data_IF_266818631573
#
_entry.id   IF_266818631573
#
_cell.length_a   1.000
_cell.length_b   1.000
_cell.length_c   1.000
_cell.angle_alpha   90.00
_cell.angle_beta   90.00
_cell.angle_gamma   90.00
#
_symmetry.space_group_name_H-M   'P 1'
#
loop_
_entity.id
_entity.type
_entity.pdbx_description
1 polymer ?
#
# COMPACT_ATOMS: atom_id res chain seq x y z
N UNK A 1 -59.34 -27.09 14.27
CA UNK A 1 -58.89 -26.64 12.81
C UNK A 1 -57.24 -26.65 12.49
N UNK A 2 -56.13 -27.12 12.21
CA UNK A 2 -54.69 -27.00 12.04
C UNK A 2 -54.55 -27.02 11.06
N UNK A 3 -54.29 -26.07 10.65
CA UNK A 3 -53.50 -25.46 9.34
C UNK A 3 -51.73 -26.32 8.86
N UNK A 4 -51.52 -27.15 8.66
CA UNK A 4 -50.41 -27.49 8.09
C UNK A 4 -49.22 -27.15 7.12
N UNK A 5 -48.45 -25.79 6.52
CA UNK A 5 -48.03 -25.59 5.81
C UNK A 5 -46.97 -26.85 5.42
N UNK A 6 -46.87 -27.34 4.52
CA UNK A 6 -46.36 -27.94 3.71
C UNK A 6 -44.74 -27.27 2.97
N UNK A 7 -43.02 -27.78 3.71
CA UNK A 7 -42.71 -26.83 2.70
C UNK A 7 -41.47 -27.66 2.28
N UNK A 8 -41.55 -27.79 0.63
CA UNK A 8 -40.83 -28.04 -0.22
C UNK A 8 -39.72 -28.08 -0.11
N UNK A 9 -38.76 -29.03 0.35
CA UNK A 9 -37.22 -29.17 0.18
C UNK A 9 -37.01 -29.12 -1.50
N UNK A 10 -36.63 -28.46 -2.32
CA UNK A 10 -36.06 -28.85 -3.41
C UNK A 10 -34.49 -28.61 -3.00
N UNK A 11 -34.26 -30.22 -3.34
CA UNK A 11 -32.54 -30.61 -3.31
C UNK A 11 -31.94 -30.01 -4.49
N UNK A 12 -31.20 -29.52 -4.66
CA UNK A 12 -29.88 -29.23 -5.72
C UNK A 12 -28.70 -30.04 -5.71
N UNK A 13 -29.11 -31.45 -6.67
CA UNK A 13 -28.21 -32.18 -6.99
C UNK A 13 -26.69 -31.53 -7.40
N UNK A 14 -26.03 -31.92 -6.74
CA UNK A 14 -24.63 -31.74 -6.79
C UNK A 14 -24.21 -32.34 -7.75
N UNK A 15 -23.86 -32.12 -8.94
CA UNK A 15 -23.08 -32.66 -10.10
C UNK A 15 -21.86 -32.62 -10.01
N UNK A 16 -21.17 -33.97 -9.65
CA UNK A 16 -19.75 -34.08 -9.84
C UNK A 16 -19.13 -33.67 -11.14
N UNK A 17 -18.72 -32.76 -11.54
CA UNK A 17 -17.71 -32.71 -12.50
C UNK A 17 -16.30 -32.99 -12.47
N UNK A 18 -15.66 -34.06 -12.54
CA UNK A 18 -14.45 -35.06 -12.60
C UNK A 18 -14.12 -34.95 -13.83
N UNK A 19 -13.27 -33.61 -13.94
CA UNK A 19 -12.72 -33.41 -14.76
C UNK A 19 -10.79 -33.99 -14.75
N UNK A 20 -10.95 -35.35 -15.36
CA UNK A 20 -9.80 -36.23 -15.89
C UNK A 20 -8.95 -35.29 -16.22
N UNK A 21 -7.82 -34.95 -15.77
CA UNK A 21 -6.92 -34.47 -16.42
C UNK A 21 -5.95 -35.64 -17.46
N UNK A 22 -6.07 -35.79 -18.79
CA UNK A 22 -4.75 -36.46 -19.35
C UNK A 22 -3.48 -36.10 -19.24
N UNK A 23 -3.03 -37.32 -18.53
CA UNK A 23 -1.38 -37.51 -18.52
C UNK A 23 -0.49 -37.90 -19.92
N UNK A 24 -0.23 -35.93 -20.70
CA UNK A 24 0.27 -36.43 -21.78
C UNK A 24 1.59 -36.32 -21.74
N UNK A 25 1.91 -37.40 -22.50
CA UNK A 25 3.30 -37.95 -22.23
C UNK A 25 4.68 -37.50 -23.40
N UNK A 26 5.88 -37.51 -22.85
CA UNK A 26 7.11 -37.02 -23.02
C UNK A 26 7.12 -37.60 -24.78
N UNK A 27 7.11 -36.52 -25.45
CA UNK A 27 7.57 -36.53 -26.93
C UNK A 27 8.83 -36.04 -27.10
N UNK A 28 10.07 -37.03 -27.07
CA UNK A 28 11.46 -36.72 -27.65
C UNK A 28 11.43 -36.52 -29.15
N UNK A 29 11.78 -34.92 -29.42
CA UNK A 29 11.31 -34.65 -30.47
C UNK A 29 13.02 -34.33 -31.10
N UNK A 30 13.81 -35.04 -32.05
CA UNK A 30 14.97 -35.24 -32.50
C UNK A 30 15.17 -34.01 -33.11
N UNK A 31 16.19 -33.09 -32.79
CA UNK A 31 16.53 -31.55 -33.39
C UNK A 31 17.31 -32.44 -34.53
N UNK A 32 16.86 -32.00 -35.95
CA UNK A 32 17.50 -31.78 -37.44
C UNK A 32 18.42 -30.79 -37.32
N UNK A 33 19.11 -31.11 -38.05
CA UNK A 33 20.27 -29.89 -38.45
C UNK A 33 19.52 -29.67 -39.88
N UNK A 34 19.92 -28.26 -40.03
CA UNK A 34 19.78 -27.86 -41.56
C UNK A 34 20.77 -26.24 -40.80
N UNK A 35 21.61 -26.07 -41.93
CA UNK A 35 22.45 -24.77 -41.93
C UNK A 35 21.81 -23.93 -43.03
N UNK A 36 21.60 -22.58 -42.59
CA UNK A 36 21.27 -21.32 -43.34
C UNK A 36 21.96 -20.25 -43.37
N UNK A 37 23.04 -20.09 -44.09
CA UNK A 37 24.07 -18.84 -43.76
C UNK A 37 23.01 -17.61 -44.78
N UNK A 38 23.60 -16.65 -44.03
CA UNK A 38 22.84 -15.26 -44.49
C UNK A 38 24.06 -14.45 -43.63
N UNK A 39 24.53 -13.59 -44.72
CA UNK A 39 25.81 -12.70 -44.37
C UNK A 39 25.75 -11.76 -42.93
N UNK A 40 26.68 -11.50 -42.46
CA UNK A 40 26.94 -10.50 -41.53
C UNK A 40 27.15 -8.88 -42.37
N UNK A 41 26.08 -8.40 -41.96
CA UNK A 41 26.03 -6.57 -42.31
C UNK A 41 26.38 -6.31 -40.94
N UNK A 42 27.37 -5.99 -40.92
CA UNK A 42 28.70 -5.10 -40.29
C UNK A 42 27.99 -3.68 -40.07
N UNK A 43 27.74 -3.16 -39.43
CA UNK A 43 27.45 -2.29 -39.05
C UNK A 43 28.39 -1.00 -38.05
N UNK A 44 29.05 -0.12 -38.12
CA UNK A 44 30.21 0.39 -37.67
C UNK A 44 29.85 0.31 -36.16
N UNK A 45 30.56 0.32 -35.40
CA UNK A 45 30.03 0.67 -33.81
C UNK A 45 30.94 2.44 -33.66
N UNK A 46 30.30 3.46 -33.00
CA UNK A 46 30.63 4.61 -32.95
C UNK A 46 31.11 4.02 -31.90
N UNK A 47 32.19 4.87 -31.59
CA UNK A 47 33.24 4.92 -30.08
C UNK A 47 32.45 6.76 -29.77
N UNK A 48 32.15 6.12 -28.90
CA UNK A 48 31.71 7.79 -28.16
C UNK A 48 31.54 7.34 -26.23
N UNK A 49 32.68 8.71 -26.01
CA UNK A 49 33.11 8.63 -24.97
C UNK A 49 32.55 8.48 -23.69
N UNK A 50 34.18 8.10 -23.14
CA UNK A 50 34.98 7.85 -22.06
C UNK A 50 33.92 8.99 -21.12
N UNK A 51 33.52 8.25 -20.39
CA UNK A 51 32.73 9.33 -19.06
C UNK A 51 33.48 8.72 -17.34
N UNK A 52 34.61 9.10 -17.65
CA UNK A 52 35.44 10.05 -16.23
C UNK A 52 34.81 8.86 -15.16
N UNK A 53 35.36 8.15 -14.62
CA UNK A 53 35.33 7.33 -13.36
C UNK A 53 36.32 8.37 -12.57
N UNK A 54 35.53 9.40 -12.03
CA UNK A 54 36.09 10.02 -11.09
C UNK A 54 35.40 9.07 -9.95
N UNK A 55 36.37 8.24 -9.51
CA UNK A 55 37.43 7.68 -8.16
C UNK A 55 37.49 8.92 -7.02
N UNK A 56 36.42 9.27 -6.46
CA UNK A 56 36.77 10.41 -5.03
C UNK A 56 36.77 9.28 -4.09
N UNK A 57 38.03 8.56 -3.28
CA UNK A 57 38.48 8.61 -2.25
C UNK A 57 38.79 9.59 -1.34
N UNK A 58 37.69 10.02 -1.14
CA UNK A 58 37.68 10.34 0.16
C UNK A 58 38.25 10.03 1.40
N UNK A 59 39.50 10.10 1.66
CA UNK A 59 40.13 9.48 2.91
C UNK A 59 39.98 10.88 3.66
N UNK A 60 38.54 10.67 4.63
CA UNK A 60 38.65 11.23 5.80
C UNK A 60 39.43 10.89 6.84
N UNK A 61 40.58 11.95 6.79
CA UNK A 61 41.63 11.90 7.94
C UNK A 61 40.34 11.84 9.25
N UNK A 62 41.01 10.68 10.19
CA UNK A 62 40.74 10.36 11.69
C UNK A 62 41.24 12.20 12.51
N UNK A 63 40.40 12.91 12.31
CA UNK A 63 40.71 13.76 13.56
C UNK A 63 40.27 13.33 14.79
N UNK A 64 41.13 12.99 15.68
CA UNK A 64 41.25 12.12 17.10
C UNK A 64 41.40 14.29 17.59
N UNK A 65 40.20 14.85 18.02
CA UNK A 65 40.17 15.87 19.06
C UNK A 65 40.02 14.95 20.26
N UNK A 66 40.91 14.17 20.83
CA UNK A 66 40.86 14.18 22.47
C UNK A 66 41.18 15.48 23.21
N UNK A 67 39.88 15.43 23.91
CA UNK A 67 39.16 16.46 24.89
C UNK A 67 38.82 15.72 26.31
N UNK A 68 39.40 14.83 26.72
CA UNK A 68 39.04 14.56 28.08
C UNK A 68 38.84 15.99 29.07
N UNK A 69 37.30 15.40 29.58
CA UNK A 69 36.72 17.15 30.68
C UNK A 69 35.97 15.46 31.29
N UNK A 70 36.31 15.17 32.59
CA UNK A 70 35.74 14.51 33.68
C UNK A 70 35.35 15.85 34.24
N UNK A 71 34.15 15.98 34.51
CA UNK A 71 33.35 16.50 35.70
C UNK A 71 32.69 15.13 36.57
N UNK A 72 33.88 15.68 37.98
CA UNK A 72 33.77 15.27 39.23
C UNK A 72 32.82 16.55 39.44
N UNK A 73 31.60 16.34 40.12
CA UNK A 73 31.43 16.04 41.85
C UNK A 73 29.86 15.21 42.31
N UNK A 74 29.79 14.75 43.54
CA UNK A 74 28.71 13.89 44.08
C UNK A 74 27.49 15.10 44.65
N UNK A 75 26.46 15.27 43.79
CA UNK A 75 25.31 15.78 45.13
C UNK A 75 24.45 14.60 45.43
N UNK A 76 24.04 14.40 46.52
CA UNK A 76 23.64 13.72 47.58
C UNK A 76 22.28 14.26 47.61
N UNK A 77 21.03 13.55 46.87
CA UNK A 77 19.28 13.79 46.61
C UNK A 77 19.16 13.20 47.39
N UNK A 78 17.93 13.92 48.50
CA UNK A 78 17.50 13.05 49.16
C UNK A 78 16.16 12.14 49.41
N UNK A 79 16.13 11.17 50.01
CA UNK A 79 15.04 10.58 50.39
C UNK A 79 13.43 10.81 49.48
N UNK A 80 12.95 9.65 48.77
CA UNK A 80 11.63 10.05 48.29
C UNK A 80 11.10 9.73 49.38
N UNK A 81 9.88 11.02 49.63
CA UNK A 81 8.78 10.81 50.20
C UNK A 81 7.60 9.21 50.82
N UNK A 82 7.51 8.82 51.08
CA UNK A 82 6.39 7.79 51.02
C UNK A 82 5.04 7.89 50.48
N UNK A 83 4.87 7.50 49.35
CA UNK A 83 3.34 7.46 48.70
C UNK A 83 2.36 7.11 49.34
N UNK A 84 0.91 7.99 49.21
CA UNK A 84 -0.06 7.43 50.35
C UNK A 84 -0.27 5.95 49.21
N UNK A 85 -1.10 5.35 50.40
CA UNK A 85 -1.49 3.56 50.46
C UNK A 85 -2.46 3.04 49.16
N UNK A 86 -1.41 2.18 48.59
CA UNK A 86 -2.48 1.94 46.96
C UNK A 86 -4.03 1.35 47.69
N UNK A 87 -5.16 2.39 47.41
CA UNK A 87 -6.42 2.19 46.94
C UNK A 87 -6.71 0.08 46.85
N UNK A 88 -7.16 -0.45 47.63
CA UNK A 88 -7.24 -1.71 47.00
C UNK A 88 -8.72 -1.81 46.01
N UNK A 89 -8.41 -1.54 44.83
CA UNK A 89 -8.71 -1.65 43.91
C UNK A 89 -9.51 -3.44 44.05
N UNK A 90 -10.77 -3.85 44.07
CA UNK A 90 -11.11 -5.04 44.05
C UNK A 90 -10.02 -6.24 42.94
N UNK A 91 -10.36 -7.23 43.11
CA UNK A 91 -9.44 -8.27 42.54
C UNK A 91 -9.67 -8.39 41.12
N UNK A 92 -9.56 -8.13 40.27
CA UNK A 92 -10.51 -8.86 38.67
C UNK A 92 -10.90 -9.81 38.68
N UNK A 93 -12.02 -10.16 38.73
CA UNK A 93 -12.64 -11.76 38.76
C UNK A 93 -11.77 -12.43 37.58
N UNK A 94 -11.61 -13.56 37.70
CA UNK A 94 -10.96 -14.67 36.48
C UNK A 94 -12.12 -14.48 36.07
N UNK A 95 -11.85 -13.84 34.84
CA UNK A 95 -13.00 -14.31 33.69
C UNK A 95 -12.55 -15.61 33.40
N UNK A 96 -13.94 -16.63 33.68
CA UNK A 96 -13.82 -17.93 33.80
C UNK A 96 -13.15 -18.21 32.39
N UNK A 97 -12.57 -18.98 32.35
CA UNK A 97 -11.82 -19.76 31.09
C UNK A 97 -12.31 -20.58 30.09
N UNK A 98 -14.51 -20.71 30.36
CA UNK A 98 -15.26 -21.25 29.71
C UNK A 98 -15.95 -20.15 28.57
N UNK A 99 -16.00 -19.21 29.41
CA UNK A 99 -16.20 -17.93 28.44
C UNK A 99 -14.84 -17.31 27.25
N UNK A 100 -14.12 -17.48 27.00
CA UNK A 100 -13.02 -17.42 26.36
C UNK A 100 -13.18 -18.16 25.35
N UNK A 101 -13.70 -19.88 25.47
CA UNK A 101 -13.60 -20.49 24.71
C UNK A 101 -15.13 -20.63 23.87
N UNK A 102 -16.07 -20.15 24.40
CA UNK A 102 -17.44 -19.81 23.83
C UNK A 102 -17.70 -19.11 22.79
N UNK A 103 -16.76 -17.88 22.98
CA UNK A 103 -16.81 -17.13 21.19
C UNK A 103 -16.08 -17.91 20.70
N UNK A 104 -16.37 -18.77 19.98
CA UNK A 104 -15.27 -19.29 18.53
C UNK A 104 -15.45 -18.16 17.62
N UNK A 105 -14.23 -17.66 17.23
CA UNK A 105 -13.84 -16.87 16.32
C UNK A 105 -15.08 -17.55 14.91
N UNK A 106 -15.42 -16.72 14.47
CA UNK A 106 -16.40 -17.08 13.40
C UNK A 106 -15.42 -17.94 12.06
N UNK A 107 -15.21 -18.79 11.50
CA UNK A 107 -14.25 -19.59 11.27
C UNK A 107 -13.97 -19.06 9.49
N UNK A 108 -15.20 -18.16 9.38
CA UNK A 108 -14.83 -17.84 7.65
C UNK A 108 -14.28 -16.08 7.85
N UNK A 109 -13.18 -15.93 8.59
CA UNK A 109 -12.25 -15.05 8.29
C UNK A 109 -11.30 -14.70 9.41
N UNK A 110 -10.39 -16.05 8.96
CA UNK A 110 -9.24 -16.39 10.09
C UNK A 110 -8.24 -15.80 9.10
N UNK A 111 -7.94 -14.14 10.02
CA UNK A 111 -6.57 -13.42 9.34
C UNK A 111 -5.72 -14.08 8.72
N UNK A 112 -5.13 -14.12 7.28
CA UNK A 112 -3.91 -14.59 6.85
C UNK A 112 -2.47 -14.23 8.12
N UNK A 113 -1.54 -14.99 8.19
CA UNK A 113 -0.42 -14.91 8.80
C UNK A 113 0.38 -13.32 8.87
N UNK A 114 0.24 -12.55 9.81
CA UNK A 114 0.93 -11.61 10.08
C UNK A 114 2.54 -11.71 9.36
N UNK A 115 2.80 -10.43 8.50
CA UNK A 115 4.39 -10.48 7.99
C UNK A 115 4.99 -9.51 8.64
N UNK A 116 6.07 -9.22 8.93
CA UNK A 116 6.94 -8.21 9.37
C UNK A 116 8.04 -7.80 8.35
N UNK A 117 8.04 -6.48 7.98
CA UNK A 117 9.10 -5.96 6.73
C UNK A 117 9.41 -4.73 7.30
N UNK A 118 10.94 -4.78 6.74
CA UNK A 118 11.21 -3.04 6.49
C UNK A 118 10.92 -2.22 5.35
N UNK A 119 10.30 -1.19 5.18
CA UNK A 119 9.94 -0.03 4.44
C UNK A 119 10.96 0.42 3.51
N UNK A 120 11.04 0.21 2.64
CA UNK A 120 12.25 0.33 1.84
C UNK A 120 12.01 2.01 0.74
N UNK A 121 10.70 1.90 0.20
CA UNK A 121 10.66 3.03 -0.60
C UNK A 121 9.05 3.38 -0.13
N UNK A 122 8.20 4.20 -0.60
CA UNK A 122 7.03 4.95 -0.46
C UNK A 122 6.89 5.87 -1.72
N UNK A 123 5.25 5.64 -2.07
CA UNK A 123 4.62 5.98 -2.84
C UNK A 123 3.07 6.40 -2.22
N UNK A 124 2.60 7.53 -2.88
CA UNK A 124 1.41 8.04 -2.23
C UNK A 124 0.24 7.30 -1.11
N UNK A 125 0.18 5.85 -1.70
CA UNK A 125 -0.68 5.81 -0.62
C UNK A 125 -0.61 4.01 -0.34
N UNK A 126 0.81 3.66 -1.20
CA UNK A 126 1.73 2.20 -1.33
C UNK A 126 3.47 2.23 -0.80
N UNK A 127 3.52 1.45 0.44
CA UNK A 127 5.08 1.61 0.18
C UNK A 127 5.50 -0.03 -0.10
N UNK A 128 6.85 -0.25 -0.74
CA UNK A 128 7.95 -0.97 -0.86
C UNK A 128 8.35 -1.43 0.62
N UNK A 129 7.58 -2.85 1.00
CA UNK A 129 8.71 -3.09 2.04
C UNK A 129 9.37 -4.18 1.88
N UNK A 130 10.20 -4.41 2.21
CA UNK A 130 11.28 -5.76 1.99
C UNK A 130 11.23 -6.37 3.96
N UNK A 131 11.23 -8.01 3.33
CA UNK A 131 10.90 -9.22 4.24
C UNK A 131 12.31 -9.95 4.06
N UNK A 132 12.78 -10.74 4.99
CA UNK A 132 13.92 -11.52 4.78
C UNK A 132 13.26 -13.12 5.46
N UNK A 133 13.17 -13.68 4.75
CA UNK A 133 12.75 -15.44 4.57
C UNK A 133 13.66 -16.53 4.85
N UNK A 134 13.65 -17.06 5.93
CA UNK A 134 14.52 -18.56 5.39
C UNK A 134 13.84 -19.62 5.14
N UNK A 135 14.61 -19.68 3.89
CA UNK A 135 14.38 -21.02 2.89
C UNK A 135 15.08 -22.19 2.67
N UNK A 136 14.51 -23.24 3.51
CA UNK A 136 15.76 -24.44 3.94
C UNK A 136 15.69 -25.17 2.30
N UNK A 137 17.12 -25.51 2.08
CA UNK A 137 17.65 -26.22 1.28
C UNK A 137 17.86 -27.54 1.58
N UNK A 138 17.18 -28.68 1.11
CA UNK A 138 17.02 -29.55 1.49
C UNK A 138 18.41 -30.21 0.93
N UNK A 139 18.96 -30.19 -0.22
CA UNK A 139 20.16 -30.43 -1.34
C UNK A 139 21.31 -30.21 -0.44
N UNK A 140 21.30 -28.85 0.45
CA UNK A 140 22.62 -28.66 1.63
C UNK A 140 22.32 -28.76 2.81
N UNK A 141 21.20 -29.15 3.08
CA UNK A 141 20.60 -29.17 4.40
C UNK A 141 21.11 -27.74 5.37
N UNK A 142 20.85 -26.76 4.91
CA UNK A 142 20.67 -25.65 5.17
C UNK A 142 20.17 -24.58 5.01
N UNK A 143 19.53 -23.58 6.22
CA UNK A 143 18.54 -22.51 5.82
C UNK A 143 19.72 -21.10 4.77
N UNK A 144 18.72 -20.64 3.66
CA UNK A 144 19.23 -19.35 3.25
C UNK A 144 18.46 -18.08 3.85
N UNK A 145 19.13 -17.21 3.97
CA UNK A 145 18.28 -16.17 3.85
C UNK A 145 17.74 -14.98 2.81
N UNK A 146 17.01 -15.50 2.28
CA UNK A 146 16.01 -14.32 0.76
C UNK A 146 14.92 -13.53 1.19
N UNK A 147 16.11 -12.31 0.60
CA UNK A 147 14.78 -11.20 0.62
C UNK A 147 13.76 -11.55 -0.60
N UNK A 148 12.68 -11.01 0.17
CA UNK A 148 11.61 -10.93 -0.75
C UNK A 148 11.18 -9.23 -0.95
N UNK A 149 10.53 -8.69 -1.91
CA UNK A 149 9.78 -7.20 -2.03
C UNK A 149 8.30 -7.43 -2.21
N UNK A 150 8.01 -6.64 -1.45
CA UNK A 150 5.99 -6.49 -1.24
C UNK A 150 5.51 -4.90 -1.18
N UNK A 151 4.66 -4.79 -1.95
CA UNK A 151 3.84 -4.01 -2.45
C UNK A 151 2.62 -3.78 -1.20
N UNK A 152 2.95 -2.91 -0.46
CA UNK A 152 1.42 -3.16 0.58
C UNK A 152 1.22 -1.82 0.54
N UNK A 153 -0.15 -1.53 0.89
CA UNK A 153 -1.31 -0.89 0.71
C UNK A 153 -1.08 0.33 2.32
N UNK A 154 -0.81 1.46 2.13
CA UNK A 154 -0.62 2.59 3.59
C UNK A 154 -2.01 3.26 3.66
N UNK A 155 -3.43 3.00 4.00
CA UNK A 155 -4.10 3.65 4.06
C UNK A 155 -4.18 5.28 4.94
N UNK A 156 -3.29 5.18 5.74
CA UNK A 156 -2.87 6.44 6.39
C UNK A 156 -1.86 7.29 6.14
N UNK A 157 -1.57 7.11 4.81
CA UNK A 157 0.01 7.55 4.37
C UNK A 157 0.63 8.26 5.68
N UNK A 158 1.39 7.21 7.19
CA UNK A 158 2.24 7.67 7.98
C UNK A 158 3.47 7.20 7.80
N UNK A 159 3.76 6.18 7.16
CA UNK A 159 4.93 5.36 6.98
C UNK A 159 5.91 6.45 6.32
N UNK A 160 7.17 5.86 6.90
CA UNK A 160 8.61 6.35 6.47
C UNK A 160 9.51 5.27 6.15
N UNK A 161 10.35 5.73 5.30
CA UNK A 161 11.59 4.98 4.88
C UNK A 161 12.22 4.40 6.48
N UNK A 162 12.56 3.38 6.44
CA UNK A 162 13.02 2.31 7.59
C UNK A 162 12.06 2.37 8.45
N UNK A 163 11.01 2.40 8.54
CA UNK A 163 9.99 1.81 9.56
C UNK A 163 9.73 0.30 9.12
N UNK A 164 9.82 -0.44 10.44
CA UNK A 164 9.17 -2.12 10.58
C UNK A 164 7.93 -2.03 11.56
N UNK A 165 7.38 -2.74 10.20
CA UNK A 165 5.50 -3.09 9.74
C UNK A 165 5.28 -4.25 10.42
N UNK A 166 4.15 -4.68 10.38
CA UNK A 166 3.55 -5.83 10.55
C UNK A 166 2.20 -5.53 9.45
N UNK A 167 1.75 -6.20 8.50
CA UNK A 167 1.00 -5.90 7.51
C UNK A 167 0.28 -7.70 7.26
N UNK A 168 -0.53 -7.60 6.81
CA UNK A 168 -1.29 -8.92 6.46
C UNK A 168 -1.79 -8.57 4.81
N UNK A 169 -2.68 -9.99 4.56
CA UNK A 169 -3.20 -9.96 3.27
C UNK A 169 -4.52 -8.81 3.38
N UNK A 170 -5.11 -8.42 2.22
CA UNK A 170 -6.92 -8.02 2.46
C UNK A 170 -7.60 -9.01 3.06
N UNK A 171 -8.45 -8.23 3.54
CA UNK A 171 -9.71 -9.04 4.47
C UNK A 171 -10.95 -9.07 2.98
N UNK A 172 -11.75 -10.30 3.29
CA UNK A 172 -12.32 -10.49 2.05
C UNK A 172 -13.21 -9.18 2.16
N UNK A 173 -13.46 -8.34 3.21
CA UNK A 173 -14.51 -7.39 3.02
C UNK A 173 -13.50 -5.83 2.07
N UNK A 174 -12.50 -6.12 2.75
CA UNK A 174 -11.49 -4.60 2.34
C UNK A 174 -11.23 -5.39 0.47
N UNK A 175 -10.47 -6.63 0.48
CA UNK A 175 -10.80 -6.80 -1.17
C UNK A 175 -11.48 -6.16 -2.13
N UNK A 176 -13.14 -6.75 -1.30
CA UNK A 176 -14.25 -6.48 -2.20
C UNK A 176 -14.33 -5.07 -2.56
N UNK A 177 -14.43 -3.84 -1.37
CA UNK A 177 -14.14 -2.43 -1.63
C UNK A 177 -13.25 -1.91 -2.76
N UNK A 178 -12.11 -2.63 -2.10
CA UNK A 178 -10.97 -2.05 -3.06
C UNK A 178 -11.79 -2.74 -5.09
N UNK A 179 -12.05 -3.97 -4.98
CA UNK A 179 -11.99 -4.29 -6.57
C UNK A 179 -13.96 -3.25 -6.92
N UNK A 180 -14.52 -2.71 -5.66
CA UNK A 180 -15.91 -2.00 -5.96
C UNK A 180 -15.26 -0.88 -6.59
N UNK A 181 -14.67 -0.23 -5.92
CA UNK A 181 -13.45 1.14 -6.13
C UNK A 181 -12.73 0.98 -8.02
N UNK A 182 -12.16 0.20 -7.70
CA UNK A 182 -11.37 -0.56 -9.45
C UNK A 182 -12.40 -0.54 -10.37
N UNK A 183 -13.67 -1.01 -10.31
CA UNK A 183 -14.78 -1.61 -11.15
C UNK A 183 -15.36 -0.10 -11.40
N UNK A 184 -15.73 0.46 -10.81
CA UNK A 184 -16.03 2.19 -10.27
C UNK A 184 -15.22 3.05 -11.27
N UNK A 185 -13.75 3.07 -11.47
CA UNK A 185 -12.80 3.56 -11.70
C UNK A 185 -12.29 3.40 -13.66
N UNK A 186 -13.06 2.05 -13.30
CA UNK A 186 -12.89 1.32 -15.06
C UNK A 186 -14.09 1.54 -15.86
N UNK A 187 -15.19 1.98 -15.51
CA UNK A 187 -16.85 2.15 -15.56
C UNK A 187 -16.50 3.95 -15.90
N UNK A 188 -15.58 4.46 -15.08
CA UNK A 188 -15.39 5.92 -15.56
C UNK A 188 -14.73 6.23 -16.45
N UNK A 189 -13.75 5.24 -16.54
CA UNK A 189 -12.63 5.48 -18.03
C UNK A 189 -13.12 4.63 -18.80
N UNK A 190 -14.20 3.95 -19.40
CA UNK A 190 -14.52 4.17 -20.45
C UNK A 190 -15.91 4.74 -20.63
N UNK A 191 -16.68 5.62 -19.64
CA UNK A 191 -17.43 6.37 -20.10
C UNK A 191 -16.53 7.85 -20.78
N UNK A 192 -15.37 7.98 -20.01
CA UNK A 192 -14.91 8.84 -20.64
C UNK A 192 -14.51 8.71 -22.67
N UNK A 193 -14.00 7.42 -22.55
CA UNK A 193 -13.27 6.82 -23.64
C UNK A 193 -15.15 6.83 -24.97
N UNK A 194 -15.75 6.59 -24.08
CA UNK A 194 -17.21 6.81 -25.02
C UNK A 194 -17.58 7.81 -25.62
N UNK A 195 -17.84 9.32 -24.90
CA UNK A 195 -17.78 10.45 -24.88
C UNK A 195 -16.42 11.12 -25.80
N UNK A 196 -15.52 10.26 -26.73
CA UNK A 196 -14.69 10.71 -27.88
C UNK A 196 -13.74 11.36 -27.73
N UNK A 197 -13.86 11.66 -25.97
CA UNK A 197 -12.49 12.46 -25.18
C UNK A 197 -11.20 11.48 -24.95
N UNK A 198 -10.66 11.09 -26.32
CA UNK A 198 -9.59 9.84 -25.88
C UNK A 198 -8.47 11.05 -25.34
N UNK A 199 -8.13 10.01 -24.30
CA UNK A 199 -7.05 10.54 -23.21
C UNK A 199 -5.74 10.84 -24.30
N UNK A 200 -5.75 11.89 -25.20
CA UNK A 200 -4.66 12.78 -25.01
C UNK A 200 -3.66 12.75 -23.88
N UNK A 201 -3.24 11.07 -23.63
CA UNK A 201 -1.84 10.79 -22.90
C UNK A 201 -1.21 10.93 -24.24
N UNK A 202 0.46 11.51 -24.32
CA UNK A 202 0.74 10.81 -24.98
C UNK A 202 1.07 9.38 -25.43
N UNK A 203 0.85 8.67 -26.52
CA UNK A 203 1.19 7.55 -26.78
C UNK A 203 2.94 7.60 -26.70
N UNK A 204 3.28 7.28 -25.42
CA UNK A 204 4.43 6.80 -25.49
C UNK A 204 4.39 5.44 -26.10
N UNK A 205 5.35 5.57 -27.45
CA UNK A 205 5.82 4.55 -28.24
C UNK A 205 6.51 3.27 -27.00
N UNK A 206 6.18 3.04 -25.84
CA UNK A 206 6.54 1.77 -25.19
C UNK A 206 5.77 0.65 -25.33
N UNK A 207 6.37 -0.01 -26.43
CA UNK A 207 6.62 -1.68 -26.70
C UNK A 207 4.85 -2.72 -26.40
N UNK A 208 3.87 -2.08 -25.95
CA UNK A 208 2.43 -2.44 -26.27
C UNK A 208 2.66 -3.46 -25.23
N UNK A 209 3.69 -3.73 -24.53
CA UNK A 209 3.40 -5.12 -23.28
C UNK A 209 2.93 -4.38 -22.29
N UNK A 210 2.02 -5.27 -21.55
CA UNK A 210 1.08 -4.50 -20.69
C UNK A 210 2.04 -5.08 -19.60
N UNK A 211 2.60 -3.86 -19.19
CA UNK A 211 3.69 -4.17 -17.54
C UNK A 211 2.66 -4.86 -16.83
N UNK A 212 3.70 -5.80 -16.41
CA UNK A 212 3.26 -6.83 -15.36
C UNK A 212 3.03 -5.79 -14.29
N UNK A 213 1.71 -5.42 -14.11
CA UNK A 213 1.54 -4.31 -12.75
C UNK A 213 1.13 -5.21 -11.51
N UNK A 214 2.38 -4.30 -10.77
CA UNK A 214 2.84 -5.09 -9.52
C UNK A 214 1.34 -4.90 -8.95
N UNK A 215 0.29 -5.61 -8.33
CA UNK A 215 -0.46 -5.68 -7.94
C UNK A 215 -0.32 -5.45 -5.85
N UNK A 216 -0.73 -4.61 -5.86
CA UNK A 216 -0.90 -4.10 -4.10
C UNK A 216 -2.06 -5.56 -3.47
N UNK A 217 -0.84 -6.52 -2.69
CA UNK A 217 -1.78 -7.76 -2.16
C UNK A 217 -1.28 -7.81 -0.61
N UNK A 218 -0.95 -6.60 0.22
CA UNK A 218 -1.36 -6.26 1.07
C UNK A 218 -1.28 -4.89 1.83
N UNK A 219 -1.85 -4.90 3.05
CA UNK A 219 -2.38 -3.75 3.64
C UNK A 219 -1.37 -3.65 5.41
N UNK A 220 -1.08 -2.55 5.33
CA UNK A 220 -0.25 -2.05 6.78
C UNK A 220 -1.54 -2.54 7.93
N UNK A 221 -1.32 -3.19 9.32
CA UNK A 221 -1.87 -3.17 10.18
C UNK A 221 -1.15 -2.70 11.33
N UNK A 222 0.11 -2.29 11.29
CA UNK A 222 1.21 -2.12 12.40
C UNK A 222 2.25 -1.40 12.43
N UNK A 223 2.65 -0.22 12.47
CA UNK A 223 4.15 0.10 12.74
C UNK A 223 4.35 0.07 14.18
N UNK A 224 5.17 -1.85 14.06
CA UNK A 224 6.39 -2.08 15.32
C UNK A 224 7.27 -1.05 15.48
N UNK A 225 7.97 -0.35 14.69
CA UNK A 225 9.13 0.33 15.32
C UNK A 225 9.17 1.58 13.97
N UNK A 226 8.70 2.57 14.46
CA UNK A 226 8.96 4.16 13.69
C UNK A 226 10.30 4.43 13.87
N UNK A 227 10.68 5.03 12.80
CA UNK A 227 12.40 5.63 12.15
C UNK A 227 11.99 7.10 12.10
N UNK A 228 12.95 7.46 13.36
CA UNK A 228 12.42 9.12 13.51
C UNK A 228 11.30 9.57 14.38
N UNK A 229 10.70 10.72 13.57
CA UNK A 229 9.28 10.95 14.10
C UNK A 229 8.43 10.19 14.83
N UNK A 230 8.05 9.84 15.39
CA UNK A 230 6.81 9.33 16.58
C UNK A 230 5.48 8.64 15.77
N UNK A 231 4.65 7.93 15.94
CA UNK A 231 3.23 7.80 15.12
C UNK A 231 2.83 9.11 15.38
N UNK A 232 2.99 9.62 16.78
CA UNK A 232 1.69 10.08 17.57
C UNK A 232 1.89 11.91 16.48
N UNK A 233 2.84 12.06 16.36
CA UNK A 233 3.12 13.35 15.90
C UNK A 233 2.92 13.10 14.37
N UNK A 234 3.43 12.08 13.58
CA UNK A 234 2.89 11.94 12.39
C UNK A 234 1.20 11.72 12.01
N UNK A 235 0.57 11.71 13.17
CA UNK A 235 -0.82 11.42 13.50
C UNK A 235 -1.17 12.57 13.33
N UNK A 236 -0.93 13.62 14.11
CA UNK A 236 -1.53 15.07 14.35
C UNK A 236 -0.99 15.80 13.02
N UNK A 237 0.24 15.71 12.69
CA UNK A 237 0.96 16.22 11.12
C UNK A 237 -0.53 16.00 10.32
N UNK A 238 -0.74 14.68 10.03
CA UNK A 238 -1.33 14.23 9.11
C UNK A 238 -3.08 14.99 9.26
N UNK A 239 -3.18 14.46 10.59
CA UNK A 239 -4.83 15.34 10.90
C UNK A 239 -4.56 16.58 10.77
N UNK A 240 -3.72 17.51 11.20
CA UNK A 240 -3.51 18.59 10.71
C UNK A 240 -3.61 19.21 9.17
N UNK A 241 -3.11 18.56 8.25
CA UNK A 241 -2.90 18.55 6.75
C UNK A 241 -3.89 18.13 5.78
N UNK A 242 -4.93 17.40 6.69
CA UNK A 242 -5.73 17.03 6.12
C UNK A 242 -7.48 18.06 7.06
N UNK A 243 -7.07 18.90 7.63
CA UNK A 243 -8.18 20.05 8.25
C UNK A 243 -7.46 20.88 7.67
N UNK A 244 -6.33 21.02 6.92
CA UNK A 244 -6.09 22.61 6.12
C UNK A 244 -6.52 22.57 4.54
N UNK A 245 -6.64 21.10 4.41
CA UNK A 245 -7.31 20.66 2.58
C UNK A 245 -9.06 21.66 2.69
N UNK A 246 -9.51 21.30 3.94
CA UNK A 246 -11.21 20.97 4.22
C UNK A 246 -11.03 22.71 4.51
N UNK A 247 -10.50 23.65 4.72
CA UNK A 247 -11.33 25.03 4.78
C UNK A 247 -10.42 25.40 3.81
N UNK A 248 -9.72 25.31 2.83
CA UNK A 248 -9.26 25.91 1.44
C UNK A 248 -10.49 25.87 0.87
N UNK A 249 -11.11 24.43 0.59
CA UNK A 249 -12.06 23.71 -0.08
C UNK A 249 -13.44 24.40 0.03
N UNK A 250 -14.15 24.93 1.05
CA UNK A 250 -14.60 25.58 1.81
C UNK A 250 -14.73 27.02 0.96
N UNK A 251 -13.32 27.79 0.93
CA UNK A 251 -12.76 29.16 0.86
C UNK A 251 -13.16 29.13 -1.23
N UNK A 252 -12.57 28.30 -1.53
CA UNK A 252 -12.71 28.24 -3.29
C UNK A 252 -14.46 27.97 -3.66
N UNK A 253 -15.08 27.41 -2.87
CA UNK A 253 -16.46 27.03 -2.85
C UNK A 253 -17.21 28.75 -2.65
N UNK A 254 -16.72 29.50 -1.83
CA UNK A 254 -17.42 30.52 -1.03
C UNK A 254 -17.19 31.65 -2.14
N UNK A 255 -15.85 31.41 -2.68
CA UNK A 255 -15.46 33.03 -3.79
C UNK A 255 -15.89 32.32 -5.15
N UNK A 256 -16.07 31.29 -5.57
CA UNK A 256 -16.45 30.59 -6.61
C UNK A 256 -17.63 31.12 -7.06
N UNK A 257 -18.74 30.90 -5.60
CA UNK A 257 -20.54 31.65 -5.88
C UNK A 257 -20.37 32.89 -5.66
N UNK A 258 -19.64 33.74 -4.65
CA UNK A 258 -19.47 35.00 -4.92
C UNK A 258 -19.10 35.84 -6.31
N UNK A 259 -18.15 35.17 -6.97
CA UNK A 259 -17.83 35.31 -8.45
C UNK A 259 -19.39 35.12 -9.33
N UNK A 260 -20.16 34.12 -9.72
CA UNK A 260 -21.37 33.94 -10.00
C UNK A 260 -22.55 34.91 -9.98
N UNK A 261 -22.90 35.04 -8.25
CA UNK A 261 -23.66 36.42 -7.72
C UNK A 261 -22.85 37.40 -8.64
N UNK A 262 -22.11 38.26 -8.48
CA UNK A 262 -21.10 39.46 -8.97
C UNK A 262 -21.95 39.80 -10.73
N UNK A 263 -21.53 38.82 -11.28
CA UNK A 263 -21.82 38.51 -13.11
C UNK A 263 -23.58 38.52 -12.90
N UNK A 264 -24.24 38.15 -12.24
CA UNK A 264 -25.53 38.37 -12.04
C UNK A 264 -26.54 39.70 -11.78
N UNK A 265 -25.68 40.46 -11.37
CA UNK A 265 -25.80 41.89 -11.08
C UNK A 265 -25.59 42.66 -12.03
N UNK A 266 -24.80 42.86 -12.73
CA UNK A 266 -24.58 43.87 -13.64
C UNK A 266 -24.63 43.92 -15.01
N UNK A 267 -25.74 42.58 -15.43
CA UNK A 267 -26.42 42.67 -16.35
C UNK A 267 -27.40 42.76 -17.47
N UNK A 268 -28.17 43.65 -16.54
CA UNK A 268 -29.68 43.94 -16.50
C UNK A 268 -29.88 45.27 -17.20
N UNK A 269 -29.12 46.21 -17.03
CA UNK A 269 -29.55 47.34 -17.28
C UNK A 269 -29.58 48.17 -18.42
N UNK A 270 -29.13 47.50 -19.35
CA UNK A 270 -29.20 48.02 -21.06
C UNK A 270 -30.18 46.83 -21.88
N UNK A 271 -31.57 47.27 -22.37
CA UNK A 271 -31.96 48.57 -23.02
C UNK A 271 -32.44 48.19 -23.85
N UNK A 272 -33.68 49.20 -23.39
CA UNK A 272 -35.46 49.43 -23.44
C UNK A 272 -35.57 51.27 -23.66
N UNK A 273 -34.63 51.81 -24.50
CA UNK A 273 -34.99 52.87 -24.92
C UNK A 273 -34.81 52.70 -26.75
N UNK A 274 -35.17 52.34 -27.85
CA UNK A 274 -35.18 53.04 -29.01
C UNK A 274 -36.91 52.24 -29.69
N UNK A 275 -38.21 52.62 -29.75
CA UNK A 275 -38.89 51.92 -30.73
C UNK A 275 -39.71 53.27 -30.26
N UNK A 276 -39.91 54.38 -30.84
CA UNK A 276 -41.16 55.40 -30.44
C UNK A 276 -40.41 56.08 -31.88
N UNK A 277 -40.64 55.82 -32.91
CA UNK A 277 -40.90 56.90 -34.06
C UNK A 277 -41.15 56.55 -35.36
#
# INVERSE_FOLDING_TARGET
MTMRSKTTFTSICRACAQVSRPLNQSTTTTFSKRPSSTPCISQPTKPSASQNIRSFTTTRAVREHNTSQSPTNPATTPAPTPAPAPTQSSPPQPLSAADLLSRAPNPSTTPGPFLTATVTSLHASTAHATRTISLPSRHLRKSFLTQTHDLVHDPYSLLRVGDIIRYSAFTPGEAAERDAVKTELEAKRWARLAEGKRLQGRRREGDGKPSKRVRVRYVVRQVVTPFGVGLRERMAERAAAVAGKETMKKKSIVEGVQVREGVLRHGTTTTLQEAIV
#
